data_IF_472234681047
#
_entry.id   IF_472234681047
#
_cell.length_a   1.000
_cell.length_b   1.000
_cell.length_c   1.000
_cell.angle_alpha   90.00
_cell.angle_beta   90.00
_cell.angle_gamma   90.00
#
_symmetry.space_group_name_H-M   'P 1'
#
loop_
_entity.id
_entity.type
_entity.pdbx_description
1 polymer ?
#
# COMPACT_ATOMS: atom_id res chain seq x y z
N UNK A 1 -13.35 8.09 0.62
CA UNK A 1 -12.61 6.87 -0.80
C UNK A 1 -12.41 5.89 0.01
N UNK A 2 -11.98 4.84 -0.69
CA UNK A 2 -11.15 3.69 0.09
C UNK A 2 -9.90 3.17 -0.11
N UNK A 3 -9.22 3.67 -0.99
CA UNK A 3 -7.81 3.35 -1.10
C UNK A 3 -6.84 4.56 -0.74
N UNK A 4 -6.98 5.52 -0.05
CA UNK A 4 -6.28 6.79 0.61
C UNK A 4 -5.70 7.83 -0.32
N UNK A 5 -4.22 8.09 -0.14
CA UNK A 5 -3.96 8.39 -0.84
C UNK A 5 -2.64 8.06 -1.89
N UNK A 6 -2.89 7.20 -3.39
CA UNK A 6 -2.38 6.35 -4.06
C UNK A 6 -0.99 7.17 -4.78
N UNK A 7 0.08 6.41 -4.13
CA UNK A 7 1.48 6.84 -5.04
C UNK A 7 1.51 5.64 -6.05
N UNK A 8 1.26 4.31 -5.97
CA UNK A 8 2.03 3.46 -7.02
C UNK A 8 0.40 2.46 -6.85
N UNK A 9 0.20 1.52 -7.94
CA UNK A 9 -0.78 0.77 -8.29
C UNK A 9 -0.28 -0.48 -8.65
N UNK A 10 -0.96 -1.88 -8.78
CA UNK A 10 -0.68 -2.94 -9.33
C UNK A 10 -1.91 -3.94 -9.50
N UNK A 11 -2.08 -4.76 -10.74
CA UNK A 11 -3.03 -5.48 -10.73
C UNK A 11 -2.50 -6.86 -11.59
N UNK A 12 -3.28 -7.83 -10.88
CA UNK A 12 -2.53 -8.87 -10.80
C UNK A 12 -3.53 -9.97 -11.89
N UNK A 13 -3.61 -10.98 -11.66
CA UNK A 13 -4.14 -11.87 -13.14
C UNK A 13 -5.64 -12.29 -12.07
N UNK A 14 -5.74 -11.95 -11.35
CA UNK A 14 -7.24 -12.51 -10.42
C UNK A 14 -8.17 -11.51 -10.62
N UNK A 15 -7.64 -10.36 -11.18
CA UNK A 15 -8.74 -8.87 -10.56
C UNK A 15 -8.54 -8.46 -9.01
N UNK A 16 -7.23 -8.52 -8.53
CA UNK A 16 -7.08 -7.80 -7.53
C UNK A 16 -6.35 -6.57 -7.46
N UNK A 17 -6.77 -5.45 -6.99
CA UNK A 17 -5.82 -4.37 -6.92
C UNK A 17 -5.19 -4.20 -5.54
N UNK A 18 -3.68 -3.76 -5.90
CA UNK A 18 -3.04 -3.77 -4.78
C UNK A 18 -2.48 -2.09 -4.96
N UNK A 19 -2.68 -0.76 -3.81
CA UNK A 19 -2.54 0.32 -3.82
C UNK A 19 -1.55 0.52 -2.56
N UNK A 20 -0.51 1.08 -3.00
CA UNK A 20 0.42 1.69 -1.87
C UNK A 20 0.11 3.08 -1.85
N UNK A 21 0.19 3.19 -0.55
CA UNK A 21 -0.23 5.07 -0.26
C UNK A 21 1.01 5.44 0.61
N UNK A 22 2.04 6.06 0.62
CA UNK A 22 3.01 6.63 1.06
C UNK A 22 2.15 7.89 1.39
N UNK A 23 1.72 8.45 1.16
CA UNK A 23 1.19 10.44 0.67
C UNK A 23 0.28 10.51 2.15
N UNK A 24 -0.26 9.20 2.62
CA UNK A 24 -1.44 9.70 3.56
C UNK A 24 -0.92 10.71 4.91
N UNK A 25 -1.31 11.62 5.18
CA UNK A 25 -0.43 12.16 6.52
C UNK A 25 -1.99 12.99 7.47
N UNK A 26 -1.88 13.78 8.02
CA UNK A 26 -2.59 14.84 9.22
C UNK A 26 -2.98 15.95 8.23
N UNK A 27 -2.41 16.32 6.51
CA UNK A 27 -2.51 17.22 6.53
C UNK A 27 -3.08 17.28 4.86
N UNK A 28 -2.01 16.18 3.90
CA UNK A 28 -2.31 15.75 2.45
C UNK A 28 -3.88 14.83 2.68
N UNK A 29 -3.21 13.77 3.37
CA UNK A 29 -4.96 13.03 3.08
C UNK A 29 -5.52 12.89 4.88
N UNK A 30 -6.34 13.73 5.34
CA UNK A 30 -6.14 13.37 7.01
C UNK A 30 -7.15 12.09 7.26
N UNK A 31 -7.32 11.87 8.59
CA UNK A 31 -7.93 10.27 8.89
C UNK A 31 -7.67 9.18 8.03
N UNK A 32 -6.23 9.17 7.01
CA UNK A 32 -5.93 7.77 6.66
C UNK A 32 -4.65 7.35 7.40
N UNK A 33 -4.56 6.00 6.99
CA UNK A 33 -3.18 5.34 8.05
C UNK A 33 -2.47 4.88 6.09
N UNK A 34 -0.96 5.17 6.12
CA UNK A 34 -0.19 5.12 5.12
C UNK A 34 -0.17 3.53 4.89
N UNK A 35 0.20 2.94 3.90
CA UNK A 35 0.30 1.13 3.84
C UNK A 35 0.37 0.75 2.61
N UNK A 36 -0.33 -0.19 2.30
CA UNK A 36 -0.96 -1.22 1.18
C UNK A 36 -1.99 -1.51 1.33
N UNK A 37 -3.09 -1.05 0.46
CA UNK A 37 -4.71 -1.93 0.55
C UNK A 37 -4.63 -2.47 -0.77
N UNK A 38 -5.61 -3.57 0.01
CA UNK A 38 -5.63 -4.77 -1.25
C UNK A 38 -7.12 -5.08 -1.30
N UNK A 39 -7.27 -5.03 -2.61
CA UNK A 39 -9.26 -5.05 -3.12
C UNK A 39 -9.25 -5.26 -4.32
N UNK A 40 -10.62 -5.76 -4.52
CA UNK A 40 -11.16 -6.36 -5.56
C UNK A 40 -10.80 -4.87 -6.89
N UNK A 41 -10.58 -5.17 -7.93
CA UNK A 41 -10.34 -4.30 -8.86
C UNK A 41 -11.85 -4.32 -9.69
N UNK A 42 -12.40 -4.82 -9.89
CA UNK A 42 -13.65 -4.67 -10.40
C UNK A 42 -15.03 -4.02 -9.41
N UNK A 43 -15.18 -4.29 -8.37
CA UNK A 43 -16.02 -4.20 -7.05
C UNK A 43 -15.40 -2.82 -6.36
N UNK A 44 -14.11 -2.24 -6.30
CA UNK A 44 -13.62 -1.25 -5.73
C UNK A 44 -13.68 -1.05 -4.69
N UNK A 45 -13.82 -2.56 -3.58
CA UNK A 45 -13.46 -2.60 -2.48
C UNK A 45 -12.23 -3.57 -1.85
N UNK A 46 -11.84 -2.36 -0.35
CA UNK A 46 -10.45 -3.10 0.10
C UNK A 46 -10.68 -4.21 0.77
N UNK A 47 -10.15 -5.37 0.57
CA UNK A 47 -10.19 -6.73 1.34
C UNK A 47 -8.90 -6.84 2.53
N UNK A 48 -8.21 -6.00 2.50
CA UNK A 48 -6.75 -6.54 3.29
C UNK A 48 -6.21 -4.50 3.50
N UNK A 49 -5.85 -4.89 4.47
CA UNK A 49 -4.90 -3.77 4.58
C UNK A 49 -3.55 -3.70 5.19
N UNK A 50 -2.33 -3.16 4.98
CA UNK A 50 -1.30 -3.94 5.37
C UNK A 50 -0.06 -2.59 5.97
N UNK A 51 -1.04 -1.96 7.14
CA UNK A 51 -0.61 -0.69 7.81
C UNK A 51 0.91 -0.41 7.49
N UNK A 52 1.16 0.60 7.28
CA UNK A 52 2.85 0.86 7.17
C UNK A 52 3.47 0.99 9.12
N UNK A 53 4.50 -0.26 9.80
CA UNK A 53 4.95 0.00 11.12
C UNK A 53 5.43 1.60 11.19
N UNK A 54 5.11 1.83 11.78
CA UNK A 54 6.01 3.30 12.40
C UNK A 54 5.80 4.48 11.87
N UNK A 55 4.85 4.30 10.61
CA UNK A 55 4.65 5.53 9.78
C UNK A 55 3.73 6.83 11.19
N UNK A 56 4.19 8.24 10.90
CA UNK A 56 4.04 9.21 11.87
C UNK A 56 3.29 10.01 11.10
N UNK A 57 2.15 10.03 10.79
CA UNK A 57 0.79 11.14 10.71
C UNK A 57 0.99 12.05 10.59
N UNK A 58 2.27 12.46 10.82
CA UNK A 58 2.64 13.94 11.25
C UNK A 58 3.10 14.47 10.42
N UNK A 59 4.39 13.46 10.20
CA UNK A 59 5.08 13.77 9.08
C UNK A 59 4.59 13.68 7.34
N UNK A 60 5.28 14.90 6.57
CA UNK A 60 4.45 14.89 5.24
C UNK A 60 5.44 14.57 3.95
N UNK A 61 6.39 14.15 4.65
CA UNK A 61 7.21 13.90 3.44
C UNK A 61 7.29 12.12 2.66
N UNK A 62 6.28 11.51 3.10
CA UNK A 62 5.64 10.27 2.54
C UNK A 62 6.51 9.37 3.20
N UNK A 63 6.24 8.21 3.34
CA UNK A 63 6.95 6.79 3.74
C UNK A 63 6.46 5.66 3.43
N UNK A 64 7.11 4.75 3.75
CA UNK A 64 6.66 3.15 3.33
C UNK A 64 6.40 2.93 1.69
N UNK A 65 5.84 2.17 1.28
CA UNK A 65 5.89 1.82 -0.13
C UNK A 65 4.91 2.53 -0.92
N UNK A 66 6.01 3.15 -2.17
CA UNK A 66 5.43 3.92 -3.28
C UNK A 66 4.90 3.55 -3.90
N UNK A 67 5.54 2.13 -4.71
CA UNK A 67 5.67 1.59 -5.48
C UNK A 67 5.14 -0.15 -5.29
N UNK A 68 4.04 -0.97 -5.84
CA UNK A 68 4.06 -2.33 -5.40
C UNK A 68 3.91 -2.78 -6.57
N UNK A 69 4.84 -4.27 -6.08
CA UNK A 69 4.48 -4.96 -7.48
C UNK A 69 4.17 -6.68 -6.86
N UNK A 70 3.06 -7.59 -7.53
CA UNK A 70 3.18 -8.89 -7.10
C UNK A 70 3.98 -9.86 -8.17
N UNK A 71 4.29 -10.75 -7.61
CA UNK A 71 4.85 -12.24 -8.21
C UNK A 71 3.41 -13.53 -8.46
N UNK A 72 3.52 -13.83 -9.38
CA UNK A 72 2.90 -15.34 -9.48
C UNK A 72 2.19 -15.76 -8.42
N UNK A 73 3.51 -16.14 -7.30
CA UNK A 73 2.98 -16.90 -6.09
C UNK A 73 2.47 -16.06 -5.14
N UNK A 74 2.06 -14.72 -5.32
CA UNK A 74 1.24 -13.81 -4.36
C UNK A 74 2.38 -13.09 -3.16
N UNK A 75 3.68 -13.13 -3.35
CA UNK A 75 3.98 -12.33 -2.71
C UNK A 75 4.21 -10.85 -3.48
N UNK A 76 3.99 -9.68 -2.06
CA UNK A 76 4.01 -8.66 -2.79
C UNK A 76 5.75 -7.95 -2.61
N UNK A 77 5.87 -7.02 -3.82
CA UNK A 77 7.35 -6.58 -3.28
C UNK A 77 7.12 -4.85 -3.15
N UNK A 78 7.24 -4.08 -2.05
CA UNK A 78 7.06 -2.75 -1.88
C UNK A 78 8.29 -1.74 -2.09
N UNK A 79 8.34 -1.02 -2.78
CA UNK A 79 9.88 -0.01 -3.37
C UNK A 79 9.78 1.08 -1.89
N UNK A 80 10.36 1.42 -1.30
CA UNK A 80 10.21 2.30 -0.17
C UNK A 80 11.59 3.57 -0.49
N UNK A 81 11.05 4.62 -0.97
CA UNK A 81 12.09 5.70 -1.58
C UNK A 81 12.73 5.96 -0.07
N UNK A 82 11.84 6.77 0.81
CA UNK A 82 12.42 7.58 2.21
C UNK A 82 13.14 6.36 2.88
N UNK A 83 12.56 5.45 3.42
CA UNK A 83 13.51 4.34 4.27
C UNK A 83 15.02 3.50 3.34
N UNK A 84 14.59 3.70 1.83
CA UNK A 84 15.55 3.13 0.86
C UNK A 84 15.54 2.23 0.89
N UNK A 85 14.66 1.33 0.89
CA UNK A 85 14.13 -0.33 1.25
C UNK A 85 13.46 -0.95 0.03
N UNK A 86 13.61 -2.02 -0.49
CA UNK A 86 12.88 -2.74 -0.72
C UNK A 86 12.18 -3.80 -0.17
N UNK A 87 11.10 -4.08 0.22
CA UNK A 87 10.49 -4.86 1.25
C UNK A 87 9.73 -5.81 0.52
N UNK A 88 9.84 -7.10 1.00
CA UNK A 88 8.89 -8.47 0.29
C UNK A 88 7.88 -8.44 1.55
N UNK A 89 6.68 -8.72 1.38
CA UNK A 89 5.79 -9.29 2.20
C UNK A 89 4.85 -10.28 1.93
N UNK A 90 5.02 -11.30 2.71
CA UNK A 90 4.16 -13.06 2.22
C UNK A 90 3.00 -12.78 3.44
N UNK A 91 2.07 -13.78 2.47
CA UNK A 91 0.88 -14.57 3.16
C UNK A 91 1.00 -15.66 4.23
N UNK A 92 1.64 -15.52 5.44
CA UNK A 92 1.50 -16.26 6.35
C UNK A 92 0.50 -17.16 6.65
N UNK A 93 -0.60 -16.70 6.62
CA UNK A 93 -2.28 -17.25 7.14
C UNK A 93 -2.80 -17.17 6.17
N UNK A 94 -4.39 -18.10 5.49
CA UNK A 94 -5.46 -17.77 5.51
C UNK A 94 -6.04 -16.80 5.92
#
# INVERSE_FOLDING_TARGET
TQFGRPSGIFFDQHDNIYVADSESDDLQNPGWEMGIRIGDANLGWVKYFIQLPGGDPRSTTGNGAEFVSVDAAGNMFGGEPAPRKLQKYIRVRP
#
